data_IF_101155549248
#
_entry.id   IF_101155549248
#
_cell.length_a   1.000
_cell.length_b   1.000
_cell.length_c   1.000
_cell.angle_alpha   90.00
_cell.angle_beta   90.00
_cell.angle_gamma   90.00
#
_symmetry.space_group_name_H-M   'P 1'
#
loop_
_entity.id
_entity.type
_entity.pdbx_description
1 polymer ?
#
# COMPACT_ATOMS: atom_id res chain seq x y z
N UNK A 1 17.91 12.71 9.88
CA UNK A 1 17.12 11.39 10.79
C UNK A 1 17.31 10.33 10.06
N UNK A 2 18.16 9.43 11.03
CA UNK A 2 17.81 7.55 10.28
C UNK A 2 16.25 7.14 10.17
N UNK A 3 16.07 6.47 8.69
CA UNK A 3 15.38 5.43 8.46
C UNK A 3 16.02 4.04 8.56
N UNK A 4 15.23 3.04 9.93
CA UNK A 4 15.26 1.99 9.83
C UNK A 4 14.71 0.86 8.41
N UNK A 5 14.71 0.16 7.77
CA UNK A 5 14.19 -0.95 7.10
C UNK A 5 14.38 -1.91 7.15
N UNK A 6 13.43 -2.93 8.07
CA UNK A 6 13.97 -4.41 7.47
C UNK A 6 13.05 -4.80 6.48
N UNK A 7 13.91 -5.95 5.60
CA UNK A 7 13.58 -6.51 4.60
C UNK A 7 13.69 -8.07 4.71
N UNK A 8 12.55 -8.73 4.73
CA UNK A 8 12.81 -10.56 5.16
C UNK A 8 11.89 -11.29 3.55
N UNK A 9 12.84 -11.85 3.39
CA UNK A 9 12.25 -13.06 2.29
C UNK A 9 12.06 -14.05 2.75
N UNK A 10 11.00 -14.70 2.28
CA UNK A 10 9.96 -15.88 3.21
C UNK A 10 9.50 -17.31 2.14
N UNK A 11 10.34 -17.64 0.75
CA UNK A 11 10.11 -18.34 -0.10
C UNK A 11 10.31 -19.41 0.55
N UNK A 12 10.15 -20.63 0.40
CA UNK A 12 10.26 -22.22 0.13
C UNK A 12 11.24 -22.18 -0.89
N UNK A 13 12.68 -22.60 -0.07
CA UNK A 13 13.73 -23.14 -1.14
C UNK A 13 13.72 -24.31 -1.83
N UNK A 14 12.45 -24.76 -2.54
CA UNK A 14 12.50 -25.81 -3.39
C UNK A 14 12.55 -26.04 -4.92
N UNK A 15 12.84 -27.00 -5.41
CA UNK A 15 13.23 -26.96 -7.14
C UNK A 15 14.29 -25.62 -7.61
N UNK A 16 13.77 -25.08 -8.65
CA UNK A 16 14.73 -23.83 -9.03
C UNK A 16 14.97 -22.70 -8.11
N UNK A 17 13.95 -22.74 -7.35
CA UNK A 17 13.91 -21.83 -6.54
C UNK A 17 14.74 -21.37 -5.33
N UNK A 18 15.74 -20.16 -5.60
CA UNK A 18 16.74 -19.95 -4.85
C UNK A 18 17.02 -19.38 -3.15
N UNK A 19 17.43 -19.92 -2.69
CA UNK A 19 17.27 -19.78 -0.94
C UNK A 19 16.84 -18.29 -0.45
N UNK A 20 17.70 -17.44 -1.22
CA UNK A 20 18.02 -16.03 -1.55
C UNK A 20 17.80 -15.43 -3.00
N UNK A 21 16.79 -14.62 -2.83
CA UNK A 21 17.23 -13.98 -4.56
C UNK A 21 17.71 -12.63 -3.97
N UNK A 22 18.55 -12.52 -5.08
CA UNK A 22 19.67 -11.36 -4.84
C UNK A 22 19.24 -10.70 -5.84
N UNK A 23 18.48 -9.26 -5.44
CA UNK A 23 18.10 -7.76 -6.76
C UNK A 23 17.76 -6.88 -6.34
N UNK A 24 18.34 -5.93 -7.34
CA UNK A 24 18.35 -4.62 -6.82
C UNK A 24 16.91 -3.83 -6.51
N UNK A 25 16.77 -3.27 -5.49
CA UNK A 25 15.16 -2.72 -5.23
C UNK A 25 15.29 -1.31 -4.80
N UNK A 26 14.72 -0.13 -5.44
CA UNK A 26 13.99 1.01 -5.24
C UNK A 26 13.59 1.28 -3.90
N UNK A 27 14.28 1.85 -3.23
CA UNK A 27 12.81 2.37 -1.69
C UNK A 27 12.99 4.06 -2.00
N UNK A 28 11.56 4.15 -2.32
CA UNK A 28 11.15 5.74 -2.53
C UNK A 28 10.96 6.41 -0.75
N UNK A 29 11.46 7.61 -0.79
CA UNK A 29 10.86 8.29 0.07
C UNK A 29 10.06 9.55 -0.35
N UNK A 30 9.09 9.58 0.63
CA UNK A 30 8.13 11.17 0.10
C UNK A 30 8.00 12.25 1.52
N UNK A 31 8.70 13.04 0.78
CA UNK A 31 8.84 14.33 1.96
C UNK A 31 7.95 15.54 1.69
N UNK A 32 8.49 16.25 2.43
CA UNK A 32 7.29 17.83 1.91
C UNK A 32 8.01 18.42 0.74
N UNK A 33 9.26 18.52 0.87
CA UNK A 33 10.06 18.72 -0.56
C UNK A 33 10.26 18.29 -1.80
N UNK A 34 10.01 16.98 -1.83
CA UNK A 34 9.82 16.11 -2.92
C UNK A 34 10.08 14.46 -2.82
N UNK A 35 10.72 13.65 -3.63
CA UNK A 35 10.68 12.82 -3.42
C UNK A 35 12.08 12.15 -3.71
N UNK A 36 12.40 11.11 -2.35
CA UNK A 36 14.11 10.58 -2.62
C UNK A 36 14.22 9.33 -2.71
N UNK A 37 14.87 8.49 -3.72
CA UNK A 37 14.89 7.08 -4.61
C UNK A 37 16.11 6.57 -3.63
N UNK A 38 16.14 5.74 -3.05
CA UNK A 38 17.48 5.10 -2.81
C UNK A 38 17.19 3.61 -3.48
N UNK A 39 18.61 2.93 -4.08
CA UNK A 39 18.76 1.60 -4.71
C UNK A 39 19.40 0.91 -3.68
N UNK A 40 19.19 -0.07 -3.52
CA UNK A 40 20.22 -0.84 -2.65
C UNK A 40 19.74 -2.58 -3.51
N UNK A 41 20.74 -3.12 -3.03
CA UNK A 41 20.81 -5.07 -3.21
C UNK A 41 20.68 -5.51 -1.98
N UNK A 42 19.33 -6.37 -2.28
CA UNK A 42 19.11 -7.42 -1.43
C UNK A 42 19.69 -8.70 -1.58
N UNK A 43 21.10 -9.31 -0.71
CA UNK A 43 21.13 -10.26 -0.85
C UNK A 43 21.16 -11.45 0.10
N UNK A 44 20.53 -10.92 1.33
CA UNK A 44 20.48 -11.97 2.35
C UNK A 44 18.75 -12.15 2.73
N UNK A 45 18.11 -13.10 3.24
CA UNK A 45 17.30 -13.70 3.54
C UNK A 45 16.32 -12.47 4.48
N UNK A 46 17.14 -12.01 5.59
CA UNK A 46 17.01 -11.10 6.59
C UNK A 46 17.86 -10.07 6.59
N UNK A 47 17.25 -8.69 5.95
CA UNK A 47 18.31 -7.86 6.02
C UNK A 47 17.83 -6.25 6.24
N UNK A 48 19.32 -5.62 6.96
CA UNK A 48 18.76 -4.41 7.53
C UNK A 48 19.06 -3.08 6.98
N UNK A 49 18.57 -2.29 6.08
CA UNK A 49 18.61 -1.21 5.64
C UNK A 49 18.59 0.38 6.73
N UNK A 50 19.83 0.95 6.68
CA UNK A 50 19.58 2.39 7.23
C UNK A 50 19.73 3.66 6.22
N UNK A 51 18.86 4.58 5.99
CA UNK A 51 19.35 5.73 5.55
C UNK A 51 18.93 6.83 6.24
N UNK A 52 19.86 7.51 5.73
CA UNK A 52 20.37 9.15 6.39
C UNK A 52 18.77 10.10 5.26
N UNK A 53 18.18 10.65 6.62
CA UNK A 53 16.92 11.39 5.90
C UNK A 53 16.79 12.74 6.31
N UNK A 54 16.76 14.12 5.28
CA UNK A 54 16.52 15.61 6.16
C UNK A 54 15.38 15.53 6.93
N UNK A 55 14.65 14.77 6.72
CA UNK A 55 13.17 14.48 7.95
C UNK A 55 12.56 13.91 7.71
N UNK A 56 11.45 13.63 8.45
CA UNK A 56 10.51 12.67 8.55
C UNK A 56 9.69 12.20 7.21
N UNK A 57 9.76 11.22 6.63
CA UNK A 57 8.67 11.08 5.17
C UNK A 57 7.09 10.88 5.64
N UNK A 58 6.51 11.47 4.73
CA UNK A 58 4.87 11.43 4.90
C UNK A 58 4.59 9.80 4.22
N UNK A 59 5.69 9.39 3.71
CA UNK A 59 5.40 7.52 2.88
C UNK A 59 6.88 7.37 2.10
N UNK A 60 7.02 5.97 2.31
CA UNK A 60 8.33 5.58 2.15
C UNK A 60 7.11 3.85 1.27
N UNK A 61 7.68 3.79 0.16
CA UNK A 61 7.12 2.58 -0.72
C UNK A 61 8.69 1.95 -1.46
N UNK A 62 8.20 0.48 -1.14
CA UNK A 62 9.45 -0.84 -1.27
C UNK A 62 8.76 -0.71 -2.80
N UNK A 63 10.00 -0.91 -3.90
CA UNK A 63 9.78 -1.45 -5.03
C UNK A 63 8.65 -0.54 -5.87
N UNK A 64 8.58 1.00 -5.87
CA UNK A 64 7.57 1.87 -6.04
C UNK A 64 7.20 1.98 -7.35
N UNK A 65 8.13 0.88 -8.87
CA UNK A 65 8.10 0.90 -10.10
C UNK A 65 7.16 -0.41 -10.17
N UNK A 66 6.82 -1.11 -8.87
CA UNK A 66 6.32 -2.98 -8.72
C UNK A 66 6.79 -3.42 -9.89
N UNK A 67 8.07 -3.47 -10.09
CA UNK A 67 9.30 -4.36 -11.49
C UNK A 67 9.42 -5.68 -10.64
N UNK A 68 9.52 -6.19 -9.13
CA UNK A 68 9.82 -6.91 -9.05
C UNK A 68 8.69 -7.93 -8.54
N UNK A 69 8.48 -8.74 -9.15
CA UNK A 69 7.56 -10.22 -8.97
C UNK A 69 7.44 -10.63 -7.63
N UNK A 70 6.52 -10.38 -6.40
CA UNK A 70 6.32 -10.33 -5.09
C UNK A 70 5.53 -10.28 -4.85
N UNK A 71 4.42 -10.81 -3.55
CA UNK A 71 3.73 -10.54 -2.89
C UNK A 71 4.53 -9.62 -1.43
N UNK A 72 4.10 -8.58 -1.05
CA UNK A 72 4.32 -7.88 -0.43
C UNK A 72 3.65 -7.42 1.25
N UNK A 73 4.20 -8.18 2.03
CA UNK A 73 3.90 -7.87 3.74
C UNK A 73 4.30 -6.31 3.72
N UNK A 74 3.89 -5.21 3.74
CA UNK A 74 4.52 -4.03 4.36
C UNK A 74 3.16 -2.98 5.63
N UNK A 75 3.93 -3.17 6.67
CA UNK A 75 3.25 -2.46 7.56
C UNK A 75 3.98 -0.79 7.77
N UNK A 76 3.05 -0.05 7.97
CA UNK A 76 3.16 1.10 7.85
C UNK A 76 2.35 1.79 9.27
N UNK A 77 2.75 2.83 9.45
CA UNK A 77 1.50 4.07 10.48
C UNK A 77 0.47 4.38 9.17
N UNK A 78 -0.61 4.76 10.22
CA UNK A 78 -2.19 4.86 9.73
C UNK A 78 -2.20 5.70 8.91
N UNK A 79 -0.91 6.89 9.05
CA UNK A 79 -0.83 8.24 8.13
C UNK A 79 -0.21 8.28 7.01
N UNK A 80 0.59 7.21 6.99
CA UNK A 80 1.33 7.18 5.48
C UNK A 80 0.39 6.35 4.38
N UNK A 81 -0.10 5.32 5.04
CA UNK A 81 -1.66 4.45 4.71
C UNK A 81 -2.35 5.58 3.73
N UNK A 82 -2.77 6.56 4.33
CA UNK A 82 -3.92 7.29 4.40
C UNK A 82 -3.44 8.34 2.94
N UNK A 83 -2.08 8.73 3.05
CA UNK A 83 -1.28 9.39 2.37
C UNK A 83 -1.41 8.98 1.04
N UNK A 84 -0.68 7.58 1.08
CA UNK A 84 -0.39 6.61 0.17
C UNK A 84 -1.83 6.38 -0.92
N UNK A 85 -3.06 6.43 -0.19
CA UNK A 85 -4.06 6.06 -0.17
C UNK A 85 -4.67 7.59 -1.47
N UNK A 86 -4.06 8.27 -0.63
CA UNK A 86 -5.12 9.96 -1.49
C UNK A 86 -3.44 10.16 -2.68
N UNK A 87 -2.40 10.32 -2.86
CA UNK A 87 -1.73 11.12 -3.68
C UNK A 87 -0.41 9.78 -4.08
N UNK A 88 -0.76 8.16 -3.99
CA UNK A 88 0.48 7.54 -5.08
C UNK A 88 0.24 7.74 -6.46
N UNK A 89 1.03 7.86 -7.02
CA UNK A 89 0.57 7.91 -8.55
C UNK A 89 0.58 6.33 -9.19
N UNK A 90 1.31 5.32 -8.00
CA UNK A 90 0.65 3.92 -8.65
C UNK A 90 -0.45 3.12 -8.31
N UNK A 91 -1.09 2.51 -9.17
CA UNK A 91 -2.19 2.09 -8.48
C UNK A 91 -2.49 1.20 -7.94
N UNK A 92 -1.01 0.53 -7.82
CA UNK A 92 -0.95 -1.05 -6.85
C UNK A 92 -0.51 -0.55 -5.21
N UNK A 93 0.03 0.59 -5.32
CA UNK A 93 0.57 1.08 -4.24
C UNK A 93 -0.90 1.72 -3.16
N UNK A 94 -1.35 2.51 -4.25
CA UNK A 94 -3.31 2.63 -3.40
C UNK A 94 -3.89 1.70 -3.69
N UNK A 95 -3.88 0.23 -4.07
CA UNK A 95 -4.90 -0.95 -3.52
C UNK A 95 -4.40 -1.63 -2.40
N UNK A 96 -3.17 -1.33 -2.11
CA UNK A 96 -2.73 -1.72 -1.01
C UNK A 96 -2.24 -1.24 0.19
N UNK A 97 -2.29 -0.04 0.20
CA UNK A 97 -2.71 1.38 1.28
C UNK A 97 -4.40 0.64 1.45
N UNK A 98 -5.32 0.85 0.43
CA UNK A 98 -6.61 0.17 0.63
C UNK A 98 -6.88 -0.94 1.84
N UNK A 99 -6.43 -1.65 1.38
CA UNK A 99 -6.56 -2.71 2.05
C UNK A 99 -5.61 -3.44 3.12
N UNK A 100 -4.67 -2.47 3.58
CA UNK A 100 -4.02 -1.99 4.86
C UNK A 100 -5.03 -1.42 5.97
N UNK A 101 -5.42 -0.14 5.36
CA UNK A 101 -6.32 0.75 5.90
C UNK A 101 -7.78 -0.08 6.76
N UNK A 102 -7.96 -1.29 6.25
CA UNK A 102 -9.14 -1.95 7.21
C UNK A 102 -8.70 -2.50 8.31
N UNK A 103 -7.57 -2.58 8.82
CA UNK A 103 -7.05 -2.41 9.56
C UNK A 103 -7.17 -1.86 11.01
N UNK A 104 -7.96 -0.51 10.54
CA UNK A 104 -8.00 0.55 11.43
C UNK A 104 -9.33 1.33 11.36
N UNK A 105 -10.15 0.81 12.11
CA UNK A 105 -11.62 0.88 11.90
C UNK A 105 -12.36 2.47 12.30
N UNK A 106 -11.44 3.24 11.78
CA UNK A 106 -11.72 5.05 12.22
C UNK A 106 -12.34 5.81 11.56
N UNK A 107 -13.15 6.49 11.69
CA UNK A 107 -13.63 7.51 10.92
C UNK A 107 -13.19 8.23 9.76
N UNK A 108 -12.03 8.49 9.95
CA UNK A 108 -10.98 9.34 9.10
C UNK A 108 -10.81 8.49 7.16
N UNK A 109 -10.35 6.74 7.96
CA UNK A 109 -10.48 5.71 7.60
C UNK A 109 -11.40 4.80 6.34
N UNK A 110 -12.60 5.21 7.53
CA UNK A 110 -13.61 5.00 6.18
C UNK A 110 -14.40 6.23 5.40
N UNK A 111 -13.91 7.02 5.69
CA UNK A 111 -14.12 8.50 4.77
C UNK A 111 -12.97 8.22 3.45
N UNK A 112 -11.78 8.26 3.46
CA UNK A 112 -10.83 8.23 2.41
C UNK A 112 -10.77 6.64 1.82
N UNK A 113 -11.57 5.67 2.32
CA UNK A 113 -11.69 4.63 1.38
C UNK A 113 -13.35 4.55 0.85
N UNK A 114 -14.19 5.32 1.23
CA UNK A 114 -15.14 5.99 0.99
C UNK A 114 -14.98 6.67 -0.46
N UNK A 115 -14.23 7.51 -0.23
CA UNK A 115 -13.54 8.70 -1.46
C UNK A 115 -13.07 8.17 -2.58
N UNK A 116 -11.64 6.91 -2.17
CA UNK A 116 -11.44 6.03 -3.02
C UNK A 116 -12.25 5.09 -4.05
N UNK A 117 -13.60 4.58 -3.23
CA UNK A 117 -14.57 4.04 -3.94
C UNK A 117 -15.12 4.94 -4.85
N UNK A 118 -15.39 5.86 -4.85
CA UNK A 118 -16.01 7.13 -5.81
C UNK A 118 -15.03 7.82 -6.93
N UNK A 119 -14.22 8.14 -6.65
CA UNK A 119 -12.74 9.18 -6.95
C UNK A 119 -12.14 8.55 -7.68
N UNK A 120 -11.10 6.94 -7.13
CA UNK A 120 -10.29 6.68 -7.78
C UNK A 120 -10.36 6.39 -9.46
N UNK A 121 -9.19 6.76 -9.80
CA UNK A 121 -9.35 6.54 -11.73
C UNK A 121 -9.12 5.03 -11.93
N UNK A 122 -9.16 4.46 -11.22
CA UNK A 122 -8.43 2.50 -11.33
C UNK A 122 -9.18 1.92 -10.96
N UNK A 123 -10.45 1.09 -11.25
CA UNK A 123 -11.62 0.50 -10.93
C UNK A 123 -10.90 -0.49 -9.95
N UNK A 124 -9.79 -0.94 -10.07
CA UNK A 124 -9.16 -1.98 -9.18
C UNK A 124 -8.91 -1.61 -7.79
N UNK A 125 -8.78 -0.42 -7.35
CA UNK A 125 -8.21 0.55 -6.05
C UNK A 125 -9.63 0.67 -5.50
N UNK A 126 -10.75 1.14 -6.08
CA UNK A 126 -12.69 1.38 -6.10
C UNK A 126 -12.49 -0.05 -5.16
N UNK A 127 -12.24 -1.24 -6.07
CA UNK A 127 -12.73 -2.62 -5.55
C UNK A 127 -12.26 -2.92 -4.24
N UNK A 128 -11.04 -2.98 -4.03
CA UNK A 128 -10.23 -2.74 -2.82
C UNK A 128 -10.22 -2.27 -1.85
N UNK A 129 -11.02 -0.73 -1.90
CA UNK A 129 -11.38 -0.08 -0.99
C UNK A 129 -12.85 -0.27 -0.93
N UNK A 130 -13.73 -0.75 -1.21
CA UNK A 130 -14.96 -1.38 -1.09
C UNK A 130 -14.88 -2.59 -0.22
N UNK A 131 -13.92 -3.66 -0.14
CA UNK A 131 -13.75 -4.97 0.07
C UNK A 131 -13.02 -4.52 1.66
N UNK A 132 -12.29 -3.35 2.04
CA UNK A 132 -11.88 -2.79 2.69
C UNK A 132 -12.94 -2.20 4.06
N UNK A 133 -13.92 -1.31 3.55
CA UNK A 133 -15.25 -1.16 4.57
C UNK A 133 -16.23 -2.65 4.69
N UNK A 134 -16.00 -3.44 3.56
CA UNK A 134 -16.40 -4.83 3.98
C UNK A 134 -15.78 -5.16 5.00
N UNK A 135 -14.54 -5.03 5.37
CA UNK A 135 -14.09 -5.90 6.58
C UNK A 135 -14.05 -5.09 7.82
N UNK A 136 -14.31 -3.36 7.97
CA UNK A 136 -14.26 -3.09 8.87
C UNK A 136 -15.64 -3.12 9.72
N UNK A 137 -16.83 -3.14 9.08
CA UNK A 137 -17.98 -4.11 9.59
C UNK A 137 -18.75 -2.69 10.44
N UNK A 138 -18.69 -1.86 10.35
CA UNK A 138 -19.41 -0.71 11.24
C UNK A 138 -20.69 0.07 9.99
N UNK A 139 -21.48 0.61 11.02
CA UNK A 139 -22.96 1.55 10.27
C UNK A 139 -22.05 2.73 9.45
N UNK A 140 -21.23 2.89 9.45
CA UNK A 140 -20.45 4.21 8.78
C UNK A 140 -20.15 3.64 7.43
N UNK A 141 -19.34 2.46 7.72
CA UNK A 141 -18.70 1.73 6.57
C UNK A 141 -19.81 0.95 5.65
N UNK A 142 -20.80 0.53 6.05
CA UNK A 142 -22.05 0.08 5.68
C UNK A 142 -22.22 1.35 4.47
N UNK A 143 -23.06 2.50 5.20
CA UNK A 143 -23.57 4.00 4.61
C UNK A 143 -22.69 3.94 3.24
N UNK A 144 -20.99 4.04 3.59
CA UNK A 144 -20.15 4.50 2.89
C UNK A 144 -19.72 3.78 1.68
N UNK A 145 -20.85 2.06 1.66
CA UNK A 145 -20.60 1.26 0.73
C UNK A 145 -21.58 1.09 0.58
N UNK A 146 -22.91 1.79 0.23
CA UNK A 146 -24.31 1.76 -0.06
C UNK A 146 -24.56 3.38 -0.81
N UNK A 147 -23.01 4.33 -0.46
CA UNK A 147 -22.85 5.21 -1.41
C UNK A 147 -22.31 4.65 -2.90
N UNK A 148 -21.40 4.08 -2.48
CA UNK A 148 -20.40 3.20 -3.75
C UNK A 148 -21.08 2.05 -4.54
N UNK A 149 -22.49 1.86 -4.23
CA UNK A 149 -23.26 1.59 -5.62
C UNK A 149 -23.44 2.16 -6.61
N UNK A 150 -22.98 3.62 -6.59
CA UNK A 150 -22.99 4.55 -7.82
C UNK A 150 -22.00 4.44 -8.84
N UNK A 151 -20.56 3.60 -8.29
CA UNK A 151 -20.02 3.20 -9.02
C UNK A 151 -20.17 3.10 -10.19
N UNK A 152 -19.34 3.26 -11.73
CA UNK A 152 -19.62 3.31 -12.87
C UNK A 152 -19.04 1.78 -13.63
N UNK A 153 -17.53 1.40 -13.04
CA UNK A 153 -17.20 0.07 -13.55
C UNK A 153 -17.54 -0.92 -12.85
N UNK A 154 -18.03 -1.79 -13.64
CA UNK A 154 -18.53 -2.80 -13.31
C UNK A 154 -18.04 -4.07 -11.69
N UNK A 155 -17.16 -4.40 -11.80
CA UNK A 155 -15.97 -4.80 -11.31
C UNK A 155 -15.72 -4.28 -10.28
N UNK A 156 -15.52 -2.87 -9.66
CA UNK A 156 -15.86 -1.87 -8.51
C UNK A 156 -17.21 -2.18 -7.91
N UNK A 157 -18.05 -2.33 -8.54
CA UNK A 157 -19.68 -2.06 -7.96
C UNK A 157 -20.02 -3.12 -7.72
N UNK A 158 -19.68 -4.79 -8.25
CA UNK A 158 -19.77 -5.98 -7.28
C UNK A 158 -18.89 -5.89 -6.40
N UNK A 159 -18.02 -5.57 -5.57
CA UNK A 159 -16.69 -5.35 -4.54
C UNK A 159 -17.45 -4.70 -3.53
N UNK A 160 -19.21 -4.09 -4.17
CA UNK A 160 -19.38 -2.91 -2.89
C UNK A 160 -21.09 -4.17 -2.59
N UNK A 161 -21.34 -5.16 -3.25
CA UNK A 161 -22.60 -5.27 -2.81
C UNK A 161 -21.97 -7.23 -2.37
#
# INVERSE_FOLDING_TARGET
>A
MIAKLTVSQTQSAELETPSVFQTPVDISFTMAKGVVTKRVTITQRDQVFFFSLPEKPRDVEFDPGNWIPKDLDFDKPKTMLLFQLQGDKNMVGRARAAQRLSKYPTEDVVSSLKDAILKDPFWGVQAEAAKSLGTIRTNVALRALIAGLKTKHPKARRAVV
#
